data_IF_740271807974
#
_entry.id   IF_740271807974
#
_cell.length_a   1.000
_cell.length_b   1.000
_cell.length_c   1.000
_cell.angle_alpha   90.00
_cell.angle_beta   90.00
_cell.angle_gamma   90.00
#
_symmetry.space_group_name_H-M   'P 1'
#
loop_
_entity.id
_entity.type
_entity.pdbx_description
1 polymer ?
#
# COMPACT_ATOMS: atom_id res chain seq x y z
N UNK A 1 -10.36 -0.40 -9.77
CA UNK A 1 -10.85 -0.32 -7.68
C UNK A 1 -12.07 1.01 -7.63
N UNK A 2 -12.28 1.74 -8.59
CA UNK A 2 -13.29 2.48 -7.82
C UNK A 2 -14.55 1.68 -8.23
N UNK A 3 -15.19 0.70 -9.04
CA UNK A 3 -16.17 0.24 -8.70
C UNK A 3 -16.45 -0.51 -7.63
N UNK A 4 -15.36 -0.99 -7.29
CA UNK A 4 -15.54 -2.22 -5.78
C UNK A 4 -15.83 -0.78 -5.13
N UNK A 5 -15.35 -0.16 -4.80
CA UNK A 5 -15.50 1.45 -3.75
C UNK A 5 -16.86 2.10 -4.09
N UNK A 6 -17.60 1.73 -5.14
CA UNK A 6 -19.10 2.62 -5.70
C UNK A 6 -19.70 1.39 -4.83
N UNK A 7 -19.66 0.07 -5.03
CA UNK A 7 -20.71 -1.10 -4.43
C UNK A 7 -20.17 -1.28 -2.99
N UNK A 8 -18.99 -1.15 -2.56
CA UNK A 8 -19.06 -0.89 -0.94
C UNK A 8 -18.23 -0.05 -0.36
N UNK A 9 -18.62 1.21 -0.39
CA UNK A 9 -18.49 2.60 -0.15
C UNK A 9 -17.67 2.74 1.19
N UNK A 10 -18.05 2.04 2.38
CA UNK A 10 -17.57 2.49 3.53
C UNK A 10 -16.83 1.31 4.45
N UNK A 11 -16.57 -0.35 3.49
CA UNK A 11 -15.80 -0.87 3.85
C UNK A 11 -14.40 -0.78 3.92
N UNK A 12 -13.60 -1.62 4.75
CA UNK A 12 -12.15 -1.66 4.14
C UNK A 12 -11.97 -2.75 3.08
N UNK A 13 -10.83 -1.90 2.28
CA UNK A 13 -10.27 -3.24 1.25
C UNK A 13 -9.25 -3.83 1.14
N UNK A 14 -8.67 -4.60 1.54
CA UNK A 14 -7.85 -5.37 1.30
C UNK A 14 -7.21 -5.25 -0.29
N UNK A 15 -5.79 -4.80 -0.46
CA UNK A 15 -5.17 -4.34 -1.63
C UNK A 15 -4.05 -5.18 -1.39
N UNK A 16 -4.10 -6.39 -2.29
CA UNK A 16 -2.94 -6.97 -2.54
C UNK A 16 -2.18 -6.72 -3.71
N UNK A 17 -0.73 -6.57 -3.75
CA UNK A 17 -0.04 -6.93 -5.18
C UNK A 17 0.75 -5.07 -5.21
N UNK A 18 0.28 -4.21 -4.49
CA UNK A 18 0.62 -2.63 -4.76
C UNK A 18 2.49 -2.74 -5.30
N UNK A 19 2.98 -2.11 -6.18
CA UNK A 19 4.14 -2.33 -6.72
C UNK A 19 4.51 -3.30 -7.69
N UNK A 20 4.77 -4.64 -7.30
CA UNK A 20 5.15 -5.85 -8.21
C UNK A 20 4.42 -6.55 -8.90
N UNK A 21 3.18 -6.05 -9.07
CA UNK A 21 2.17 -6.48 -9.88
C UNK A 21 1.58 -5.17 -11.16
N UNK A 22 2.28 -4.09 -11.13
CA UNK A 22 2.28 -3.17 -11.17
C UNK A 22 0.96 -1.92 -11.62
N UNK A 23 0.37 -2.30 -9.91
CA UNK A 23 -0.37 -1.20 -9.25
C UNK A 23 -0.05 -0.28 -8.68
N UNK A 24 -0.18 0.81 -8.96
CA UNK A 24 1.06 1.98 -8.08
C UNK A 24 -0.47 2.50 -6.44
N UNK A 25 0.61 2.50 -5.55
CA UNK A 25 -0.17 2.89 -4.40
C UNK A 25 -0.52 4.50 -4.59
N UNK A 26 -0.57 5.20 -5.86
CA UNK A 26 -0.62 6.24 -5.91
C UNK A 26 -1.98 6.14 -6.51
N UNK A 27 -2.73 5.24 -7.79
CA UNK A 27 -3.91 4.68 -8.18
C UNK A 27 -4.74 3.68 -7.61
N UNK A 28 -4.04 3.37 -6.56
CA UNK A 28 -4.62 2.28 -5.33
C UNK A 28 -5.75 3.79 -4.07
N UNK A 29 -4.70 4.83 -3.99
CA UNK A 29 -5.26 5.45 -3.15
C UNK A 29 -6.26 6.46 -3.39
N UNK A 30 -5.66 7.04 -4.50
CA UNK A 30 -6.92 8.00 -5.76
C UNK A 30 -8.26 7.01 -5.92
N UNK A 31 -8.35 5.84 -6.23
CA UNK A 31 -9.79 5.12 -6.29
C UNK A 31 -10.41 4.18 -4.98
N UNK A 32 -9.63 4.15 -4.16
CA UNK A 32 -9.65 3.31 -3.02
C UNK A 32 -10.05 3.99 -1.58
N UNK A 33 -9.26 5.36 -1.38
CA UNK A 33 -9.34 5.78 -0.26
C UNK A 33 -10.43 6.29 0.39
N UNK A 34 -11.19 6.53 1.43
CA UNK A 34 -12.65 6.95 2.15
C UNK A 34 -11.95 7.74 3.25
N UNK A 35 -12.76 8.62 3.83
CA UNK A 35 -12.47 9.99 4.64
C UNK A 35 -12.05 8.91 5.73
N UNK A 36 -11.90 7.71 6.03
CA UNK A 36 -11.22 7.43 7.25
C UNK A 36 -10.17 6.41 6.81
N UNK A 37 -9.69 6.64 5.89
CA UNK A 37 -8.29 5.37 5.12
C UNK A 37 -8.91 4.24 4.64
N UNK A 38 -10.04 3.61 4.88
CA UNK A 38 -10.45 2.13 4.56
C UNK A 38 -9.58 1.30 3.45
N UNK A 39 -8.22 1.90 3.14
CA UNK A 39 -7.91 0.47 2.53
C UNK A 39 -6.48 -0.13 3.67
N UNK A 40 -6.00 -1.56 3.19
CA UNK A 40 -5.40 -2.36 3.82
C UNK A 40 -4.30 -2.82 2.90
N UNK A 41 -2.95 -2.25 2.74
CA UNK A 41 -2.54 -2.22 1.28
C UNK A 41 -1.41 -3.85 1.72
N UNK A 42 -1.67 -4.44 1.10
CA UNK A 42 -0.45 -6.02 1.46
C UNK A 42 0.58 -5.93 0.99
N UNK A 43 2.07 -5.81 1.02
CA UNK A 43 3.11 -6.12 0.95
C UNK A 43 3.82 -7.09 1.56
N UNK A 44 4.37 -8.40 1.11
CA UNK A 44 4.81 -8.97 1.40
C UNK A 44 6.23 -9.35 0.60
N UNK A 45 6.39 -9.92 -0.70
CA UNK A 45 7.98 -10.15 -1.45
C UNK A 45 8.68 -8.97 -1.22
N UNK A 46 7.85 -7.66 -1.68
CA UNK A 46 8.89 -6.27 -1.69
C UNK A 46 9.67 -6.44 -0.25
N UNK A 47 9.28 -6.32 0.88
CA UNK A 47 9.86 -6.06 2.21
C UNK A 47 10.29 -7.55 2.42
N UNK A 48 10.14 -8.73 2.53
CA UNK A 48 10.83 -9.86 2.53
C UNK A 48 12.10 -10.26 2.06
N UNK A 49 11.98 -9.68 0.79
CA UNK A 49 13.04 -9.79 0.31
C UNK A 49 14.32 -8.35 -0.76
N UNK A 50 13.37 -7.73 0.21
CA UNK A 50 14.50 -6.49 -0.20
C UNK A 50 16.01 -6.80 -0.24
N UNK A 51 16.42 -7.60 0.82
CA UNK A 51 18.05 -8.31 0.01
C UNK A 51 18.28 -9.72 0.57
N UNK A 52 19.11 -10.39 0.07
CA UNK A 52 19.79 -11.59 0.49
C UNK A 52 20.93 -11.46 0.81
N UNK A 53 21.19 -10.69 1.53
CA UNK A 53 22.87 -10.18 2.58
C UNK A 53 22.00 -10.11 3.51
N UNK A 54 23.68 -9.97 4.40
CA UNK A 54 23.40 -10.15 5.86
C UNK A 54 22.63 -8.82 6.35
N UNK A 55 22.19 -7.59 5.37
CA UNK A 55 21.84 -6.39 5.53
C UNK A 55 20.03 -6.35 5.64
N UNK A 56 19.54 -8.17 5.35
CA UNK A 56 18.05 -8.03 4.83
C UNK A 56 17.05 -7.60 6.16
N UNK A 57 17.41 -6.93 7.30
CA UNK A 57 16.30 -6.59 8.61
C UNK A 57 16.66 -4.94 8.01
N UNK A 58 17.32 -4.21 7.80
CA UNK A 58 17.70 -3.21 7.37
C UNK A 58 17.18 -3.04 6.52
N UNK A 59 17.23 -3.68 4.71
CA UNK A 59 16.95 -3.58 3.80
C UNK A 59 14.97 -3.41 4.46
N UNK A 60 14.75 -4.44 4.42
CA UNK A 60 13.42 -4.98 5.05
C UNK A 60 12.77 -3.51 5.72
N UNK A 61 13.20 -2.57 6.74
CA UNK A 61 12.85 -1.86 7.39
C UNK A 61 12.63 -0.39 6.75
N UNK A 62 13.88 -0.39 5.44
CA UNK A 62 13.61 0.96 4.91
C UNK A 62 13.03 0.71 3.52
N UNK A 63 12.11 -0.56 2.78
CA UNK A 63 11.17 -1.15 2.09
C UNK A 63 10.05 -0.66 2.79
N UNK A 64 9.84 -1.03 4.18
CA UNK A 64 8.51 -0.66 4.75
C UNK A 64 8.13 0.04 4.88
N UNK A 65 9.65 1.66 5.71
CA UNK A 65 9.42 2.19 6.03
C UNK A 65 8.89 3.74 4.60
N UNK A 66 9.64 3.46 3.53
CA UNK A 66 9.58 3.97 2.03
C UNK A 66 7.76 3.96 1.82
N UNK A 67 7.47 2.50 1.84
CA UNK A 67 6.35 2.46 1.54
C UNK A 67 5.01 3.18 2.64
N UNK A 68 5.01 2.98 3.71
CA UNK A 68 4.44 3.72 4.63
C UNK A 68 4.45 5.39 4.91
N UNK A 69 5.62 5.97 4.23
CA UNK A 69 5.79 7.31 3.84
C UNK A 69 4.85 7.96 2.99
N UNK A 70 5.02 6.80 1.65
CA UNK A 70 4.38 7.48 0.40
C UNK A 70 2.84 7.64 0.53
N UNK A 71 2.04 6.12 1.67
CA UNK A 71 0.82 6.06 2.16
C UNK A 71 0.53 7.20 3.04
N UNK A 72 1.29 7.59 3.42
CA UNK A 72 1.11 9.13 4.54
C UNK A 72 0.84 10.19 3.92
N UNK A 73 1.30 10.04 2.94
CA UNK A 73 1.18 11.86 1.95
C UNK A 73 -0.35 11.23 1.68
N UNK A 74 -0.97 10.49 1.04
CA UNK A 74 -2.17 10.30 0.47
C UNK A 74 -3.17 10.45 1.69
N UNK A 75 -3.26 10.06 3.23
CA UNK A 75 -3.70 10.13 4.30
C UNK A 75 -3.92 11.86 4.25
N UNK A 76 -3.00 12.51 3.97
CA UNK A 76 -2.70 14.09 4.55
C UNK A 76 -3.67 14.61 3.55
N UNK A 77 -3.91 13.57 2.20
CA UNK A 77 -4.94 14.42 1.50
C UNK A 77 -6.06 14.52 1.86
N UNK A 78 -6.97 13.58 2.52
CA UNK A 78 -8.38 13.02 3.13
C UNK A 78 -8.80 14.56 3.80
#
# INVERSE_FOLDING_TARGET
LSRVRELAPKNFLLVPGVGAQGGSLADVSRNGLTSDGGLLVNASRSILYASSGTDFAERARAEAQAMQQEMAGYLSEL
#
